data_IF_861350949926
#
_entry.id   IF_861350949926
#
_cell.length_a   1.000
_cell.length_b   1.000
_cell.length_c   1.000
_cell.angle_alpha   90.00
_cell.angle_beta   90.00
_cell.angle_gamma   90.00
#
_symmetry.space_group_name_H-M   'P 1'
#
loop_
_entity.id
_entity.type
_entity.pdbx_description
1 polymer ?
#
# COMPACT_ATOMS: atom_id res chain seq x y z
N UNK A 1 1.59 21.98 -17.21
CA UNK A 1 2.74 21.41 -16.85
C UNK A 1 3.18 20.63 -17.72
N UNK A 2 4.52 20.18 -18.23
CA UNK A 2 4.41 18.87 -18.73
C UNK A 2 5.45 18.26 -17.79
N UNK A 3 4.53 16.76 -17.18
CA UNK A 3 5.11 16.34 -16.44
C UNK A 3 6.35 15.30 -17.13
N UNK A 4 7.46 15.20 -16.15
CA UNK A 4 9.02 14.28 -16.30
C UNK A 4 8.54 13.02 -15.86
N UNK A 5 8.49 12.03 -16.28
CA UNK A 5 8.50 10.83 -15.40
C UNK A 5 9.88 10.22 -15.14
N UNK A 6 9.61 10.39 -14.34
CA UNK A 6 11.19 10.00 -13.02
C UNK A 6 11.36 8.56 -12.84
N UNK A 7 10.47 8.38 -12.17
CA UNK A 7 10.20 6.49 -11.72
C UNK A 7 9.01 6.09 -11.49
N UNK A 8 8.47 4.91 -11.57
CA UNK A 8 7.34 4.33 -11.66
C UNK A 8 7.46 3.05 -10.54
N UNK A 9 6.25 2.25 -10.13
CA UNK A 9 6.26 1.26 -9.31
C UNK A 9 5.04 0.61 -9.81
N UNK A 10 4.70 -0.53 -10.07
CA UNK A 10 3.90 -1.46 -10.49
C UNK A 10 3.89 -2.77 -9.36
N UNK A 11 2.20 -2.17 -8.73
CA UNK A 11 1.56 -3.72 -7.44
C UNK A 11 2.01 -5.31 -8.43
N UNK A 12 3.12 -5.85 -7.00
CA UNK A 12 3.36 -7.00 -7.77
C UNK A 12 2.76 -8.14 -6.91
N UNK A 13 2.03 -7.66 -5.85
CA UNK A 13 1.44 -8.86 -5.32
C UNK A 13 -0.32 -8.33 -5.07
N UNK A 14 -0.29 -9.33 -6.42
CA UNK A 14 -2.38 -8.73 -6.48
C UNK A 14 -2.80 -9.37 -5.32
N UNK A 15 -4.30 -9.31 -4.99
CA UNK A 15 -5.28 -9.82 -4.53
C UNK A 15 -5.86 -10.44 -4.90
N UNK A 16 -6.17 -11.91 -4.54
CA UNK A 16 -6.78 -12.61 -5.41
C UNK A 16 -8.40 -12.69 -5.23
N UNK A 17 -9.17 -12.69 -6.27
CA UNK A 17 -10.60 -12.51 -6.55
C UNK A 17 -10.97 -10.53 -6.74
N UNK A 18 -10.30 -9.45 -5.93
CA UNK A 18 -10.70 -8.46 -6.20
C UNK A 18 -9.46 -8.42 -7.64
N UNK A 19 -8.16 -8.24 -8.09
CA UNK A 19 -7.55 -8.05 -9.01
C UNK A 19 -7.46 -9.20 -9.75
N UNK A 20 -7.58 -10.25 -9.50
CA UNK A 20 -7.17 -11.61 -10.60
C UNK A 20 -7.79 -12.47 -10.31
N UNK A 21 -8.83 -13.63 -10.75
CA UNK A 21 -9.09 -15.07 -10.57
C UNK A 21 -7.97 -15.87 -10.66
N UNK A 22 -7.84 -16.75 -9.77
CA UNK A 22 -7.03 -17.55 -9.55
C UNK A 22 -6.86 -19.09 -10.35
N UNK A 23 -6.42 -19.36 -11.20
CA UNK A 23 -6.79 -20.93 -11.94
C UNK A 23 -7.31 -21.78 -10.58
N UNK A 24 -7.75 -23.36 -10.88
CA UNK A 24 -9.07 -23.06 -12.17
C UNK A 24 -10.31 -22.06 -12.30
N UNK A 25 -10.40 -21.28 -11.51
CA UNK A 25 -11.80 -20.60 -11.23
C UNK A 25 -11.97 -19.79 -11.90
N UNK A 26 -11.48 -19.47 -13.18
CA UNK A 26 -11.75 -18.39 -14.54
C UNK A 26 -13.12 -18.56 -14.76
N UNK A 27 -14.14 -19.56 -14.60
CA UNK A 27 -15.35 -19.70 -14.89
C UNK A 27 -16.59 -18.94 -14.22
N UNK A 28 -15.93 -18.79 -12.73
CA UNK A 28 -16.59 -18.12 -11.79
C UNK A 28 -16.75 -16.82 -12.54
N UNK A 29 -16.05 -15.71 -13.60
CA UNK A 29 -16.31 -14.92 -14.06
C UNK A 29 -17.89 -14.41 -14.86
N UNK A 30 -18.22 -15.60 -15.82
CA UNK A 30 -19.45 -15.78 -16.45
C UNK A 30 -20.22 -16.13 -15.54
N UNK A 31 -20.40 -16.70 -14.52
CA UNK A 31 -21.65 -16.73 -13.15
C UNK A 31 -21.67 -15.64 -12.41
N UNK A 32 -20.15 -14.91 -12.29
CA UNK A 32 -20.79 -13.83 -11.25
C UNK A 32 -20.20 -12.44 -11.50
N UNK A 33 -21.40 -11.19 -11.78
CA UNK A 33 -20.82 -10.16 -12.63
C UNK A 33 -19.76 -9.29 -12.05
N UNK A 34 -19.55 -9.50 -10.79
CA UNK A 34 -19.02 -8.78 -9.64
C UNK A 34 -18.01 -8.67 -9.60
N UNK A 35 -17.54 -10.31 -10.19
CA UNK A 35 -15.85 -10.20 -10.84
C UNK A 35 -15.53 -10.92 -11.81
N UNK A 36 -16.83 -10.61 -12.80
CA UNK A 36 -16.11 -10.16 -14.09
C UNK A 36 -15.19 -9.47 -14.92
N UNK A 37 -14.55 -8.47 -14.02
CA UNK A 37 -13.59 -7.62 -14.56
C UNK A 37 -12.61 -8.07 -15.13
N UNK A 38 -11.59 -7.49 -15.96
CA UNK A 38 -10.60 -7.54 -16.06
C UNK A 38 -9.21 -7.97 -15.44
N UNK A 39 -8.42 -8.51 -15.74
CA UNK A 39 -7.32 -9.64 -14.33
C UNK A 39 -6.42 -8.40 -14.82
N UNK A 40 -5.79 -7.64 -13.41
CA UNK A 40 -4.49 -7.01 -13.56
C UNK A 40 -3.03 -7.76 -13.80
N UNK A 41 -2.06 -7.25 -14.52
CA UNK A 41 -0.97 -7.97 -14.61
C UNK A 41 -0.28 -7.38 -13.67
N UNK A 42 0.69 -8.14 -12.59
CA UNK A 42 1.55 -8.27 -11.63
C UNK A 42 2.49 -6.85 -12.28
N UNK A 43 3.02 -6.43 -11.68
CA UNK A 43 4.12 -5.88 -11.73
C UNK A 43 5.88 -6.89 -11.71
N UNK A 44 7.52 -6.97 -12.80
CA UNK A 44 7.50 -7.65 -12.09
C UNK A 44 8.84 -7.51 -11.69
N UNK A 45 9.20 -6.91 -10.62
CA UNK A 45 10.08 -6.71 -9.96
C UNK A 45 9.88 -5.19 -8.20
N UNK A 46 10.38 -6.31 -7.46
CA UNK A 46 10.06 -5.77 -6.12
C UNK A 46 11.22 -4.23 -6.36
N UNK A 47 10.87 -3.33 -6.66
CA UNK A 47 11.85 -1.82 -6.79
C UNK A 47 11.18 -1.05 -5.82
N UNK A 48 12.11 -0.14 -5.31
CA UNK A 48 11.69 1.01 -4.64
C UNK A 48 12.00 2.28 -5.52
N UNK A 49 11.16 3.47 -5.65
CA UNK A 49 10.97 4.60 -6.44
C UNK A 49 12.61 5.50 -5.85
N UNK A 50 13.02 5.51 -7.24
CA UNK A 50 14.09 6.44 -6.50
C UNK A 50 14.08 8.22 -7.24
N UNK A 51 14.28 9.01 -5.86
CA UNK A 51 14.43 10.15 -6.29
C UNK A 51 15.32 11.24 -4.97
N UNK A 52 16.30 11.76 -5.90
CA UNK A 52 17.35 12.33 -4.89
C UNK A 52 17.59 11.23 -4.11
N UNK A 53 18.06 11.51 -2.57
CA UNK A 53 18.24 11.06 -1.68
C UNK A 53 17.57 9.94 -0.75
N UNK A 54 16.26 9.68 -1.51
CA UNK A 54 14.85 9.38 -0.93
C UNK A 54 15.10 7.14 -2.01
N UNK A 55 15.01 6.47 -1.27
CA UNK A 55 14.79 5.19 -1.94
C UNK A 55 13.08 5.17 -0.94
N UNK A 56 11.95 5.04 -2.10
CA UNK A 56 10.99 4.86 -1.64
C UNK A 56 10.29 2.93 -1.75
N UNK A 57 10.30 2.76 -0.88
CA UNK A 57 9.21 1.44 -1.10
C UNK A 57 7.67 1.63 -1.33
N UNK A 58 7.30 1.43 -2.09
CA UNK A 58 5.28 1.88 -2.12
C UNK A 58 5.01 0.58 -2.31
N UNK A 59 4.66 0.11 -1.02
CA UNK A 59 3.97 -1.16 -1.20
C UNK A 59 2.27 -0.91 -1.65
N UNK A 60 1.65 -1.45 -2.52
CA UNK A 60 0.27 -0.91 -2.55
C UNK A 60 -0.99 -1.63 -2.06
N UNK A 61 -1.75 -1.29 -0.95
CA UNK A 61 -2.60 -2.19 -0.57
C UNK A 61 -2.29 -3.18 0.19
N UNK A 62 -2.56 -4.36 0.30
CA UNK A 62 -2.33 -5.76 1.22
C UNK A 62 -0.72 -6.00 0.66
N UNK A 63 -0.09 -5.52 -0.14
CA UNK A 63 1.83 -6.39 -0.22
C UNK A 63 2.38 -5.73 0.90
N UNK A 64 1.79 -4.93 1.68
CA UNK A 64 2.52 -4.39 3.16
C UNK A 64 2.20 -5.46 4.16
N UNK A 65 0.67 -6.24 3.95
CA UNK A 65 1.03 -7.33 4.91
C UNK A 65 1.95 -8.40 3.97
N UNK A 66 2.34 -8.72 2.91
CA UNK A 66 3.11 -9.79 2.72
C UNK A 66 4.83 -9.64 2.95
N UNK A 67 4.80 -10.45 4.44
CA UNK A 67 6.38 -10.16 4.89
C UNK A 67 7.53 -10.51 4.08
N UNK A 68 7.39 -11.49 3.29
CA UNK A 68 8.56 -12.03 2.12
C UNK A 68 8.67 -10.74 1.36
N UNK A 69 7.90 -10.25 0.69
CA UNK A 69 7.53 -9.25 -0.25
C UNK A 69 8.41 -8.01 0.39
N UNK A 70 8.00 -7.84 1.52
CA UNK A 70 8.01 -6.06 2.04
C UNK A 70 10.03 -6.13 2.39
N UNK A 71 10.30 -7.16 2.85
CA UNK A 71 11.83 -8.21 3.20
C UNK A 71 12.68 -7.44 1.70
N UNK A 72 11.97 -7.94 0.45
CA UNK A 72 12.84 -7.73 -1.24
C UNK A 72 12.41 -6.21 -1.25
N UNK A 73 10.98 -5.55 -0.96
CA UNK A 73 11.06 -4.19 -1.87
C UNK A 73 11.48 -2.92 -0.82
N UNK A 74 11.50 -3.46 0.54
CA UNK A 74 12.07 -2.59 1.08
C UNK A 74 13.28 -2.87 1.99
N UNK A 75 14.14 -3.58 1.40
CA UNK A 75 15.53 -3.75 1.53
C UNK A 75 16.48 -2.69 1.76
N UNK A 76 16.01 -1.41 0.77
CA UNK A 76 16.73 -0.62 0.90
C UNK A 76 16.68 0.98 0.92
N UNK A 77 15.29 0.70 1.32
CA UNK A 77 14.49 1.88 1.73
C UNK A 77 14.52 2.68 2.57
N UNK A 78 14.71 3.80 2.31
CA UNK A 78 14.62 4.85 3.62
C UNK A 78 13.42 5.83 3.86
N UNK A 79 12.51 5.49 3.13
CA UNK A 79 10.55 5.53 3.50
C UNK A 79 9.88 4.73 2.89
N UNK A 80 8.94 4.70 3.48
CA UNK A 80 7.83 3.40 3.06
C UNK A 80 6.78 4.50 2.83
N UNK A 81 6.05 4.27 1.40
CA UNK A 81 4.53 4.98 1.50
C UNK A 81 3.81 3.84 1.11
N UNK A 82 2.84 3.35 1.97
CA UNK A 82 1.40 2.25 1.49
C UNK A 82 0.69 3.43 1.22
N UNK A 83 -0.12 3.04 -0.16
CA UNK A 83 -0.68 4.06 -1.00
C UNK A 83 -1.96 2.76 -0.71
N UNK A 84 -2.95 2.90 -0.20
CA UNK A 84 -4.38 1.86 0.09
C UNK A 84 -5.93 3.34 -0.16
N UNK A 85 -6.67 1.59 -0.29
CA UNK A 85 -8.39 2.51 -0.51
C UNK A 85 -8.75 1.50 0.43
N UNK A 86 -9.26 1.66 1.85
CA UNK A 86 -10.14 0.64 2.69
C UNK A 86 -11.32 0.73 2.40
N UNK A 87 -11.78 1.87 1.35
CA UNK A 87 -13.49 1.60 1.45
C UNK A 87 -14.22 0.59 1.37
N UNK A 88 -13.66 -0.40 0.58
CA UNK A 88 -14.18 -1.70 0.52
C UNK A 88 -14.07 -2.33 1.96
N UNK A 89 -13.59 -2.11 2.89
CA UNK A 89 -13.75 -3.06 4.62
C UNK A 89 -14.85 -2.21 4.81
N UNK A 90 -15.19 -0.38 4.97
CA UNK A 90 -16.48 0.20 5.60
C UNK A 90 -15.69 0.07 7.03
N UNK A 91 -16.80 -0.35 8.12
CA UNK A 91 -16.51 -0.05 9.61
C UNK A 91 -15.99 -1.41 9.96
N UNK A 92 -15.80 -2.26 9.31
CA UNK A 92 -15.13 -3.64 9.80
C UNK A 92 -13.91 -3.64 10.40
N UNK A 93 -13.17 -4.32 11.09
CA UNK A 93 -12.19 -4.77 11.42
C UNK A 93 -10.90 -4.49 10.66
N UNK A 94 -11.40 -5.04 9.46
CA UNK A 94 -10.13 -5.13 8.59
C UNK A 94 -9.45 -4.10 7.99
N UNK A 95 -9.94 -2.77 8.38
CA UNK A 95 -8.94 -1.43 8.12
C UNK A 95 -8.52 -1.16 9.34
N UNK A 96 -8.43 -1.86 10.71
CA UNK A 96 -7.59 -1.40 11.81
C UNK A 96 -6.37 -2.59 11.88
N UNK A 97 -6.86 -3.80 11.53
CA UNK A 97 -5.75 -4.30 11.13
C UNK A 97 -4.99 -4.71 9.84
N UNK A 98 -5.35 -3.98 8.62
CA UNK A 98 -4.75 -3.97 7.86
C UNK A 98 -3.60 -2.51 8.21
N UNK A 99 -4.33 -0.99 8.58
CA UNK A 99 -3.15 -0.19 9.21
C UNK A 99 -2.11 -0.99 10.51
N UNK A 100 -2.35 -1.83 11.39
CA UNK A 100 -0.98 -2.84 11.87
C UNK A 100 -0.20 -3.07 11.02
N UNK A 101 -0.21 -3.21 10.16
CA UNK A 101 0.72 -3.90 8.90
C UNK A 101 1.68 -2.76 8.61
N UNK A 102 1.17 -1.93 8.72
CA UNK A 102 2.01 -0.21 8.35
C UNK A 102 2.68 0.23 9.62
N UNK A 103 2.30 0.13 10.87
CA UNK A 103 2.86 0.21 11.99
C UNK A 103 4.27 -1.06 12.09
N UNK A 104 3.90 -2.22 11.37
CA UNK A 104 5.21 -3.15 11.64
C UNK A 104 6.14 -2.96 10.66
N UNK A 105 5.40 -2.65 9.48
CA UNK A 105 6.51 -2.15 8.41
C UNK A 105 7.61 -1.13 8.67
N UNK A 106 6.87 -0.17 9.74
CA UNK A 106 7.60 1.09 10.26
C UNK A 106 8.84 0.80 10.98
N UNK A 107 8.26 -0.08 12.55
CA UNK A 107 9.14 -0.60 12.97
C UNK A 107 10.33 -1.80 12.96
N UNK A 108 10.00 -2.61 11.27
CA UNK A 108 10.83 -3.67 11.37
C UNK A 108 11.60 -2.60 10.24
N UNK A 109 11.44 -2.09 9.56
CA UNK A 109 12.61 -1.60 8.62
C UNK A 109 12.92 -0.44 9.21
N UNK A 110 13.02 0.27 9.98
CA UNK A 110 13.47 1.40 11.16
C UNK A 110 13.57 2.71 10.52
N UNK A 111 12.38 2.73 9.54
CA UNK A 111 12.19 3.90 9.23
C UNK A 111 10.33 4.36 8.37
N UNK A 112 10.41 5.83 8.53
CA UNK A 112 9.27 6.47 8.66
C UNK A 112 8.17 5.83 7.80
N UNK A 113 6.91 5.27 7.74
CA UNK A 113 6.10 4.96 6.94
C UNK A 113 4.92 5.85 7.33
N UNK A 114 4.46 6.18 5.54
CA UNK A 114 3.24 6.86 5.54
C UNK A 114 2.21 6.02 4.81
N UNK A 115 1.26 6.11 5.81
CA UNK A 115 -0.10 5.52 5.39
C UNK A 115 -0.73 6.43 4.51
N UNK A 116 -1.05 6.19 3.46
CA UNK A 116 -1.88 7.67 2.26
C UNK A 116 -3.33 6.28 2.14
N UNK A 117 -4.66 6.75 2.86
CA UNK A 117 -5.77 6.23 2.70
C UNK A 117 -6.64 6.80 1.81
N UNK A 118 -7.58 6.41 0.84
CA UNK A 118 -8.75 7.44 0.23
C UNK A 118 -9.89 7.59 1.03
N UNK A 119 -10.21 6.24 1.83
CA UNK A 119 -11.41 6.25 2.76
C UNK A 119 -10.95 6.17 4.39
N UNK A 120 -10.36 5.50 4.49
CA UNK A 120 -9.70 5.15 5.79
C UNK A 120 -8.78 6.19 6.25
N UNK A 121 -8.46 6.11 7.42
CA UNK A 121 -7.21 6.73 8.86
C UNK A 121 -6.29 7.28 7.42
N UNK A 122 -5.66 8.11 7.55
CA UNK A 122 -4.29 8.19 6.96
C UNK A 122 -3.48 8.82 7.30
N UNK A 123 -1.86 8.67 8.17
CA UNK A 123 -1.50 8.48 9.00
C UNK A 123 0.20 8.58 8.71
N UNK A 124 0.72 9.55 9.84
CA UNK A 124 2.29 9.36 9.30
C UNK A 124 2.97 8.63 10.88
N UNK A 125 3.60 7.50 10.44
CA UNK A 125 3.94 6.51 11.63
C UNK A 125 5.81 6.68 11.69
N UNK A 126 6.44 6.71 12.88
CA UNK A 126 7.87 7.05 12.99
C UNK A 126 8.30 5.47 13.24
N UNK A 127 9.79 5.85 13.26
CA UNK A 127 10.97 4.19 12.97
C UNK A 127 10.48 3.33 14.14
N UNK A 128 9.71 3.74 14.87
CA UNK A 128 9.20 2.88 16.48
C UNK A 128 7.72 2.36 16.48
N UNK A 129 7.13 2.72 14.71
CA UNK A 129 5.90 2.37 14.72
C UNK A 129 4.68 3.06 15.53
N UNK A 130 5.06 4.00 16.27
CA UNK A 130 4.21 5.19 16.63
C UNK A 130 3.63 6.04 15.75
N UNK A 131 2.23 6.33 16.08
CA UNK A 131 1.75 7.34 14.94
C UNK A 131 1.59 8.99 15.86
N UNK A 132 2.73 9.66 14.62
CA UNK A 132 3.01 11.06 14.86
C UNK A 132 1.99 11.63 14.60
N UNK A 133 1.08 11.80 13.61
CA UNK A 133 -0.32 12.42 13.17
C UNK A 133 -0.83 11.54 12.41
N UNK A 134 -2.71 11.60 12.40
CA UNK A 134 -3.64 10.97 12.01
C UNK A 134 -4.80 11.80 11.54
N UNK A 135 -5.46 11.21 10.07
CA UNK A 135 -6.53 12.06 9.58
C UNK A 135 -7.69 10.55 9.41
N UNK A 136 -8.66 11.31 9.89
CA UNK A 136 -9.92 10.16 10.63
C UNK A 136 -10.27 9.65 9.34
N UNK A 137 -11.08 8.38 9.58
CA UNK A 137 -11.76 7.94 8.47
C UNK A 137 -13.07 8.55 8.01
N UNK A 138 -12.85 8.83 6.18
CA UNK A 138 -13.82 9.74 5.45
C UNK A 138 -13.55 11.24 5.82
N UNK A 139 -12.46 11.24 6.14
CA UNK A 139 -12.07 12.95 6.62
C UNK A 139 -11.62 13.45 5.06
N UNK A 140 -12.18 14.48 4.78
CA UNK A 140 -11.26 15.07 3.22
C UNK A 140 -10.17 16.40 3.52
N UNK A 141 -9.22 15.86 3.70
CA UNK A 141 -7.97 17.04 4.35
C UNK A 141 -6.59 16.50 4.11
N UNK A 142 -5.63 17.47 4.36
CA UNK A 142 -4.28 17.24 3.63
C UNK A 142 -3.61 17.05 5.12
N UNK A 143 -2.76 15.76 4.95
CA UNK A 143 -1.90 15.72 6.28
C UNK A 143 -0.51 15.60 6.06
N UNK A 144 -0.24 17.26 6.71
CA UNK A 144 1.36 17.70 6.74
C UNK A 144 2.35 17.73 8.00
N UNK A 145 3.28 17.31 7.80
CA UNK A 145 4.52 17.64 9.11
C UNK A 145 5.78 17.24 8.41
N UNK A 146 6.90 17.25 8.99
CA UNK A 146 8.18 17.44 8.59
C UNK A 146 9.39 16.49 9.43
N UNK A 147 9.51 15.34 8.80
CA UNK A 147 10.11 14.01 9.30
C UNK A 147 11.58 14.98 9.92
N UNK A 148 11.79 13.76 11.06
CA UNK A 148 13.18 14.46 11.47
C UNK A 148 13.89 13.03 11.45
#
# INVERSE_FOLDING_TARGET
AEGMLIDYYDKVKLMPIGEYIPKPFGFLKEIFQAIGGIDYIPGQSAKVIKYKDLRIAVPICFEVAHYSYMERLAKDANLIVVLTNDGWFKDSDCTFQHFRFAQWASLHFKTYTLWVNNSGDTAIIDPYGRVLKKLGYMERDVLVDVLK
#
